data_IF_073160908298
#
_entry.id   IF_073160908298
#
_cell.length_a   1.000
_cell.length_b   1.000
_cell.length_c   1.000
_cell.angle_alpha   90.00
_cell.angle_beta   90.00
_cell.angle_gamma   90.00
#
_symmetry.space_group_name_H-M   'P 1'
#
loop_
_entity.id
_entity.type
_entity.pdbx_description
1 polymer ?
#
# COMPACT_ATOMS: atom_id res chain seq x y z
N UNK A 1 14.00 -18.94 -11.87
CA UNK A 1 14.64 -17.95 -11.86
C UNK A 1 16.11 -18.13 -10.89
N UNK A 2 16.95 -17.49 -11.59
CA UNK A 2 18.09 -17.58 -11.02
C UNK A 2 18.14 -16.46 -9.82
N UNK A 3 18.78 -16.51 -8.59
CA UNK A 3 18.61 -15.62 -7.49
C UNK A 3 19.04 -14.02 -7.67
N UNK A 4 19.84 -14.11 -8.74
CA UNK A 4 20.51 -12.62 -9.65
C UNK A 4 19.23 -12.11 -9.77
N UNK A 5 18.41 -12.77 -11.46
CA UNK A 5 17.50 -12.41 -11.77
C UNK A 5 16.23 -12.24 -10.94
N UNK A 6 15.76 -12.73 -9.91
CA UNK A 6 14.84 -12.05 -8.96
C UNK A 6 15.07 -11.13 -8.00
N UNK A 7 16.33 -10.66 -7.91
CA UNK A 7 17.14 -9.60 -7.47
C UNK A 7 16.55 -8.09 -8.18
N UNK A 8 17.07 -8.43 -9.28
CA UNK A 8 16.97 -7.79 -10.79
C UNK A 8 15.20 -7.02 -10.93
N UNK A 9 14.53 -7.87 -10.80
CA UNK A 9 13.07 -7.88 -10.83
C UNK A 9 12.84 -6.99 -9.51
N UNK A 10 12.80 -7.41 -8.29
CA UNK A 10 12.78 -6.78 -7.06
C UNK A 10 13.18 -5.35 -7.41
N UNK A 11 14.35 -4.88 -7.66
CA UNK A 11 15.38 -4.13 -7.70
C UNK A 11 14.06 -2.67 -9.05
N UNK A 12 13.75 -3.25 -10.14
CA UNK A 12 13.40 -2.92 -11.09
C UNK A 12 11.58 -2.63 -10.22
N UNK A 13 10.97 -3.29 -9.95
CA UNK A 13 9.53 -3.66 -9.22
C UNK A 13 9.61 -2.23 -7.97
N UNK A 14 10.68 -1.98 -6.97
CA UNK A 14 10.63 -0.77 -5.96
C UNK A 14 11.06 0.35 -6.79
N UNK A 15 12.00 0.47 -7.90
CA UNK A 15 12.10 1.70 -8.50
C UNK A 15 11.28 2.67 -9.18
N UNK A 16 10.62 1.45 -9.60
CA UNK A 16 9.24 2.11 -9.88
C UNK A 16 8.02 2.58 -9.62
N UNK A 17 8.01 1.62 -8.27
CA UNK A 17 7.28 1.84 -7.38
C UNK A 17 7.18 3.24 -6.57
N UNK A 18 8.58 3.25 -6.32
CA UNK A 18 9.55 4.40 -6.04
C UNK A 18 9.70 5.29 -6.20
N UNK A 19 9.41 5.38 -7.32
CA UNK A 19 9.30 6.63 -8.82
C UNK A 19 7.31 7.22 -8.61
N UNK A 20 6.51 6.03 -8.84
CA UNK A 20 5.19 6.40 -8.35
C UNK A 20 4.79 7.14 -7.16
N UNK A 21 5.70 6.64 -5.65
CA UNK A 21 5.36 7.14 -4.89
C UNK A 21 6.22 8.95 -5.00
N UNK A 22 7.04 8.68 -5.24
CA UNK A 22 7.53 10.43 -5.55
C UNK A 22 6.72 11.08 -6.21
N UNK A 23 5.85 11.02 -6.82
CA UNK A 23 5.07 11.93 -8.26
C UNK A 23 3.71 12.05 -7.50
N UNK A 24 3.23 10.94 -6.66
CA UNK A 24 1.48 11.20 -5.87
C UNK A 24 1.67 11.01 -4.96
N UNK A 25 2.91 10.75 -3.96
CA UNK A 25 3.03 10.50 -2.90
C UNK A 25 2.11 9.22 -2.05
N UNK A 26 1.84 8.16 -3.22
CA UNK A 26 0.98 7.21 -2.24
C UNK A 26 1.54 5.84 -3.79
N UNK A 27 1.09 4.74 -3.92
CA UNK A 27 1.08 3.56 -4.96
C UNK A 27 2.42 2.64 -4.48
N UNK A 28 3.38 2.49 -3.77
CA UNK A 28 4.83 2.08 -3.03
C UNK A 28 4.45 0.77 -3.06
N UNK A 29 2.89 -0.03 -2.47
CA UNK A 29 2.30 -1.18 -1.63
C UNK A 29 1.84 -1.66 -2.98
N UNK A 30 1.17 -0.58 -3.85
CA UNK A 30 -0.11 -1.34 -4.83
C UNK A 30 0.55 -1.67 -5.97
N UNK A 31 1.64 -1.34 -6.25
CA UNK A 31 3.18 -1.21 -7.62
C UNK A 31 4.12 -2.41 -6.93
N UNK A 32 4.70 -2.47 -5.96
CA UNK A 32 5.49 -3.41 -5.40
C UNK A 32 4.58 -4.40 -5.05
N UNK A 33 3.81 -5.01 -4.70
CA UNK A 33 3.51 -6.83 -4.44
C UNK A 33 2.64 -6.99 -5.87
N UNK A 34 2.10 -5.88 -6.40
CA UNK A 34 1.36 -6.25 -7.97
C UNK A 34 2.42 -6.70 -8.89
N UNK A 35 3.31 -5.88 -8.84
CA UNK A 35 4.79 -6.50 -10.21
C UNK A 35 4.78 -7.80 -9.59
N UNK A 36 5.12 -7.72 -8.09
CA UNK A 36 5.70 -9.06 -7.38
C UNK A 36 5.05 -10.12 -7.67
N UNK A 37 3.84 -9.75 -7.28
CA UNK A 37 2.84 -11.18 -7.60
C UNK A 37 2.66 -12.05 -8.78
N UNK A 38 3.73 -11.51 -9.64
CA UNK A 38 3.43 -12.02 -11.10
C UNK A 38 4.71 -12.99 -10.80
N UNK A 39 6.01 -13.17 -9.96
CA UNK A 39 7.01 -13.72 -9.67
C UNK A 39 6.76 -14.71 -8.35
N UNK A 40 6.01 -14.23 -7.26
CA UNK A 40 6.31 -14.51 -6.06
C UNK A 40 4.75 -14.25 -5.27
N UNK A 41 4.64 -15.18 -4.38
CA UNK A 41 3.18 -15.40 -3.58
C UNK A 41 3.26 -13.27 -3.22
N UNK A 42 1.88 -13.12 -2.78
CA UNK A 42 1.59 -11.79 -2.18
C UNK A 42 2.21 -11.57 -0.63
N UNK A 43 2.38 -12.57 -0.16
CA UNK A 43 2.94 -13.07 1.37
C UNK A 43 4.66 -12.43 1.55
N UNK A 44 5.37 -13.30 0.79
CA UNK A 44 6.59 -13.16 0.16
C UNK A 44 7.16 -11.57 -0.16
N UNK A 45 6.29 -10.90 -1.32
CA UNK A 45 5.82 -9.83 -1.71
C UNK A 45 5.82 -9.01 -0.50
N UNK A 46 4.88 -9.03 0.31
CA UNK A 46 4.32 -7.81 1.29
C UNK A 46 5.72 -8.22 2.44
N UNK A 47 6.29 -9.65 3.04
CA UNK A 47 7.84 -9.86 3.84
C UNK A 47 8.73 -8.42 3.06
N UNK A 48 8.99 -8.43 2.18
CA UNK A 48 10.38 -7.76 1.35
C UNK A 48 9.52 -6.29 1.40
N UNK A 49 8.49 -5.57 1.37
CA UNK A 49 7.72 -4.48 0.94
C UNK A 49 7.91 -3.66 2.52
N UNK A 50 7.81 -4.29 3.31
CA UNK A 50 7.87 -3.88 4.66
C UNK A 50 9.03 -2.90 5.26
N UNK A 51 10.15 -3.17 4.88
CA UNK A 51 11.42 -1.95 5.24
C UNK A 51 11.34 -1.09 4.17
N UNK A 52 10.97 -1.05 3.39
CA UNK A 52 11.31 0.09 2.12
C UNK A 52 9.78 0.77 2.52
N UNK A 53 8.64 0.93 2.72
CA UNK A 53 7.26 0.90 3.20
C UNK A 53 7.31 1.61 4.54
N UNK A 54 8.15 1.24 5.80
CA UNK A 54 8.23 1.70 6.76
C UNK A 54 9.13 2.88 6.50
N UNK A 55 9.86 2.64 5.87
CA UNK A 55 11.35 3.65 6.28
C UNK A 55 10.65 5.50 5.29
N UNK A 56 10.25 5.02 3.90
CA UNK A 56 9.51 5.66 3.31
C UNK A 56 7.86 6.37 3.90
N UNK A 57 7.18 5.81 4.95
CA UNK A 57 6.29 6.11 5.54
C UNK A 57 6.01 7.08 6.48
N UNK A 58 6.92 6.37 7.54
CA UNK A 58 7.39 7.33 8.52
C UNK A 58 8.11 8.53 8.04
N UNK A 59 8.76 8.86 7.21
CA UNK A 59 9.19 9.67 6.49
C UNK A 59 8.07 10.77 6.21
N UNK A 60 7.23 10.07 5.40
CA UNK A 60 6.05 11.27 4.77
C UNK A 60 5.29 11.85 6.48
N UNK A 61 5.06 10.87 7.19
CA UNK A 61 4.57 11.32 8.46
C UNK A 61 5.12 12.02 9.40
N UNK A 62 6.77 12.62 9.37
CA UNK A 62 7.19 13.03 10.24
C UNK A 62 7.18 14.59 9.63
N UNK A 63 7.37 14.70 8.46
CA UNK A 63 7.89 15.74 7.42
C UNK A 63 6.31 16.40 7.47
N UNK A 64 6.33 17.55 8.15
CA UNK A 64 5.07 18.15 8.56
C UNK A 64 4.79 19.08 9.82
N UNK A 65 4.04 19.94 10.38
CA UNK A 65 3.97 20.04 11.65
C UNK A 65 2.89 19.66 12.42
N UNK A 66 2.35 19.15 13.61
CA UNK A 66 1.08 18.92 14.17
C UNK A 66 0.81 17.50 14.07
N UNK A 67 1.43 16.12 14.33
CA UNK A 67 1.57 15.32 13.96
C UNK A 67 0.69 14.55 15.19
N UNK A 68 0.84 15.43 16.16
CA UNK A 68 0.07 14.47 17.26
C UNK A 68 -1.40 15.01 17.21
N UNK A 69 -1.65 16.02 16.84
CA UNK A 69 -3.26 16.74 16.32
C UNK A 69 -3.63 15.98 15.46
N UNK A 70 -2.69 15.38 14.26
CA UNK A 70 -3.24 14.50 13.04
C UNK A 70 -3.30 12.89 13.56
N UNK A 71 -2.55 12.43 14.68
CA UNK A 71 -3.25 11.36 15.12
C UNK A 71 -3.86 11.04 15.87
N UNK A 72 -4.38 12.30 16.61
CA UNK A 72 -5.27 12.34 17.24
C UNK A 72 -6.78 12.26 16.59
N UNK A 73 -6.85 13.04 15.36
CA UNK A 73 -8.13 12.75 14.36
C UNK A 73 -8.11 11.82 13.78
N UNK A 74 -7.24 10.85 13.18
CA UNK A 74 -7.05 9.65 12.43
C UNK A 74 -7.29 8.11 13.56
N UNK A 75 -7.02 8.66 14.79
CA UNK A 75 -7.11 7.57 15.97
C UNK A 75 -8.09 6.48 15.77
N UNK A 76 -9.52 7.10 15.24
CA UNK A 76 -10.58 5.68 14.62
C UNK A 76 -10.22 4.54 13.95
N UNK A 77 -9.56 5.68 12.97
CA UNK A 77 -9.06 4.88 11.17
C UNK A 77 -7.91 3.98 11.95
N UNK A 78 -7.19 4.33 12.75
CA UNK A 78 -5.82 3.93 13.15
C UNK A 78 -5.79 2.57 13.82
N UNK A 79 -6.65 3.11 14.95
CA UNK A 79 -7.47 1.94 15.99
C UNK A 79 -8.23 0.45 15.11
N UNK A 80 -9.21 1.16 14.21
CA UNK A 80 -9.72 0.09 12.69
C UNK A 80 -8.58 -0.46 12.53
N UNK A 81 -7.58 -0.20 11.57
CA UNK A 81 -6.59 -0.62 10.78
C UNK A 81 -6.12 -1.83 11.75
N UNK A 82 -5.93 -1.53 12.98
CA UNK A 82 -5.31 -2.55 14.16
C UNK A 82 -6.21 -3.89 13.83
N UNK A 83 -7.68 -3.47 14.48
CA UNK A 83 -8.61 -4.62 14.85
C UNK A 83 -8.57 -4.99 13.61
N UNK A 84 -8.91 -4.44 12.36
CA UNK A 84 -8.82 -4.96 10.79
C UNK A 84 -8.00 -6.42 10.67
N UNK A 85 -6.99 -5.87 10.83
CA UNK A 85 -5.36 -6.56 11.19
C UNK A 85 -5.76 -7.69 11.92
N UNK A 86 -5.98 -7.87 13.04
CA UNK A 86 -6.10 -8.74 13.84
C UNK A 86 -6.86 -9.92 13.63
N UNK A 87 -8.33 -8.97 13.18
CA UNK A 87 -9.65 -10.10 13.05
C UNK A 87 -8.97 -10.61 11.60
N UNK A 88 -8.38 -10.26 10.28
CA UNK A 88 -7.89 -10.56 9.46
C UNK A 88 -7.02 -12.02 9.54
N UNK A 89 -5.96 -12.02 10.40
CA UNK A 89 -5.47 -13.10 10.90
C UNK A 89 -6.05 -14.26 11.52
N UNK A 90 -6.74 -13.30 12.31
CA UNK A 90 -7.60 -14.43 13.17
C UNK A 90 -8.63 -15.70 12.47
N UNK A 91 -9.62 -14.73 11.05
CA UNK A 91 -10.15 -15.57 10.33
C UNK A 91 -10.42 -15.81 8.81
N UNK A 92 -9.30 -15.38 8.20
CA UNK A 92 -8.70 -15.52 6.98
C UNK A 92 -7.86 -16.67 7.05
N UNK A 93 -8.81 -17.60 5.54
CA UNK A 93 -7.93 -19.00 5.73
C UNK A 93 -6.31 -18.66 4.94
N UNK A 94 -5.62 -19.76 5.66
CA UNK A 94 -4.34 -19.18 5.36
C UNK A 94 -3.77 -20.19 4.67
N UNK A 95 -4.60 -20.43 3.48
CA UNK A 95 -4.43 -21.50 2.68
C UNK A 95 -3.73 -20.82 0.86
N UNK A 96 -2.76 -21.06 0.49
CA UNK A 96 -2.24 -20.38 -0.07
C UNK A 96 -2.36 -21.04 -1.57
N UNK A 97 -3.79 -21.99 -1.62
CA UNK A 97 -3.86 -22.22 -2.92
C UNK A 97 -4.47 -21.04 -4.31
N UNK A 98 -3.44 -20.27 -4.52
CA UNK A 98 -3.59 -19.39 -5.06
C UNK A 98 -4.45 -18.15 -5.12
N UNK A 99 -5.47 -18.41 -4.04
CA UNK A 99 -6.22 -17.45 -3.30
C UNK A 99 -6.29 -16.23 -3.56
N UNK A 100 -4.52 -15.72 -2.70
CA UNK A 100 -4.00 -14.82 -2.32
C UNK A 100 -3.94 -14.07 -3.40
N UNK A 101 -3.16 -14.35 -4.76
CA UNK A 101 -3.08 -13.93 -5.69
C UNK A 101 -4.23 -13.41 -6.57
N UNK A 102 -5.79 -13.50 -6.54
CA UNK A 102 -7.25 -13.72 -6.80
C UNK A 102 -7.39 -12.58 -6.02
N UNK A 103 -6.94 -12.44 -4.64
CA UNK A 103 -7.42 -11.09 -4.17
C UNK A 103 -6.70 -10.11 -4.10
N UNK A 104 -5.68 -10.60 -4.31
CA UNK A 104 -4.67 -9.65 -4.91
C UNK A 104 -5.14 -8.73 -6.02
N UNK A 105 -5.44 -9.31 -6.94
CA UNK A 105 -5.87 -9.02 -8.69
C UNK A 105 -6.76 -8.30 -8.21
N UNK A 106 -7.88 -8.88 -7.89
CA UNK A 106 -9.56 -7.96 -7.32
C UNK A 106 -9.13 -6.58 -7.03
N UNK A 107 -8.33 -6.45 -5.70
CA UNK A 107 -8.17 -5.48 -4.69
C UNK A 107 -7.61 -4.68 -5.73
N UNK A 108 -6.84 -4.73 -6.72
CA UNK A 108 -6.26 -3.76 -7.48
C UNK A 108 -6.89 -3.66 -8.53
N UNK A 109 -7.42 -3.88 -9.11
CA UNK A 109 -9.22 -3.73 -10.08
C UNK A 109 -10.24 -2.91 -9.66
N UNK A 110 -10.43 -3.41 -8.12
CA UNK A 110 -11.57 -2.27 -7.43
C UNK A 110 -10.98 -1.18 -7.03
N UNK A 111 -9.46 -1.12 -6.79
CA UNK A 111 -8.57 0.51 -6.11
C UNK A 111 -8.15 1.07 -8.02
N UNK A 112 -8.23 0.40 -8.96
CA UNK A 112 -8.04 1.12 -10.04
C UNK A 112 -9.35 2.14 -10.59
N UNK A 113 -10.32 0.78 -10.66
CA UNK A 113 -11.53 1.56 -11.18
C UNK A 113 -11.79 2.57 -10.29
N UNK A 114 -12.12 2.54 -8.53
CA UNK A 114 -12.09 4.07 -7.92
C UNK A 114 -11.47 4.87 -8.18
N UNK A 115 -9.97 4.85 -8.58
CA UNK A 115 -9.40 6.00 -8.80
C UNK A 115 -9.44 6.41 -10.12
N UNK A 116 -9.61 5.73 -11.50
CA UNK A 116 -10.12 6.21 -12.34
C UNK A 116 -12.09 7.23 -12.31
N UNK A 117 -12.62 6.93 -11.36
CA UNK A 117 -13.97 7.44 -11.69
C UNK A 117 -14.09 8.76 -10.63
N UNK A 118 -13.05 9.31 -10.19
CA UNK A 118 -12.98 10.36 -9.83
C UNK A 118 -14.07 10.67 -8.58
N UNK A 119 -14.44 9.51 -7.90
CA UNK A 119 -15.61 9.53 -6.95
C UNK A 119 -15.17 10.59 -5.32
N UNK A 120 -15.61 11.79 -5.78
CA UNK A 120 -15.56 13.30 -4.64
C UNK A 120 -16.61 12.82 -3.86
N UNK A 121 -16.33 12.27 -2.87
CA UNK A 121 -17.02 12.38 -1.30
C UNK A 121 -16.79 13.35 -0.34
N UNK A 122 -17.36 13.84 0.42
CA UNK A 122 -16.70 14.94 1.41
C UNK A 122 -17.46 13.66 2.83
N UNK A 123 -16.68 13.49 4.03
CA UNK A 123 -16.96 12.88 5.08
C UNK A 123 -17.18 14.25 6.13
N UNK A 124 -18.85 14.12 6.38
CA UNK A 124 -18.95 15.12 7.85
C UNK A 124 -17.90 14.91 8.49
N UNK A 125 -17.62 16.02 9.78
CA UNK A 125 -17.06 15.64 10.67
C UNK A 125 -17.96 14.76 12.21
N UNK A 126 -19.29 14.61 12.15
CA UNK A 126 -19.63 13.68 12.62
C UNK A 126 -19.17 12.20 12.56
N UNK A 127 -19.26 12.17 11.28
CA UNK A 127 -19.00 10.83 10.61
C UNK A 127 -17.63 10.04 10.39
N UNK A 128 -16.90 10.58 10.63
CA UNK A 128 -14.96 10.60 10.78
C UNK A 128 -15.38 9.36 11.85
N UNK A 129 -15.79 9.56 12.88
CA UNK A 129 -15.23 8.88 14.14
C UNK A 129 -15.41 7.20 13.51
N UNK A 130 -16.99 7.06 13.35
CA UNK A 130 -17.57 5.81 13.22
C UNK A 130 -17.37 5.03 11.60
N UNK A 131 -16.70 6.31 10.56
CA UNK A 131 -16.49 5.78 9.30
C UNK A 131 -15.12 5.59 9.32
N UNK A 132 -13.96 6.55 10.45
CA UNK A 132 -12.85 5.90 10.14
C UNK A 132 -12.78 4.78 11.10
N UNK A 133 -13.09 4.06 11.94
CA UNK A 133 -13.24 2.82 12.09
C UNK A 133 -13.07 1.83 11.49
N UNK A 134 -14.76 1.95 10.49
CA UNK A 134 -15.40 1.28 9.92
C UNK A 134 -14.37 0.58 8.54
N UNK A 135 -13.20 1.96 8.08
CA UNK A 135 -12.74 2.30 6.95
C UNK A 135 -11.40 1.95 7.12
N UNK A 136 -11.17 1.62 8.46
CA UNK A 136 -9.83 1.01 8.96
C UNK A 136 -9.46 -0.46 9.28
N UNK A 137 -11.02 -1.45 9.64
CA UNK A 137 -11.10 -2.43 10.44
C UNK A 137 -10.98 -3.13 8.57
N UNK A 138 -11.28 -2.37 7.69
CA UNK A 138 -12.07 -2.60 6.25
C UNK A 138 -10.42 -2.74 5.52
N UNK A 139 -9.77 -1.77 5.78
CA UNK A 139 -8.24 -1.63 5.51
C UNK A 139 -7.37 -2.97 6.07
N UNK A 140 -7.02 -2.80 7.50
CA UNK A 140 -6.49 -4.02 8.26
C UNK A 140 -6.52 -5.27 7.41
N UNK A 141 -8.27 -5.66 7.53
CA UNK A 141 -8.59 -7.13 7.01
C UNK A 141 -8.11 -6.82 5.52
N UNK A 142 -8.13 -6.19 4.54
CA UNK A 142 -7.63 -6.50 3.39
C UNK A 142 -6.21 -6.69 3.29
N UNK A 143 -5.10 -5.81 3.82
CA UNK A 143 -4.05 -5.93 3.97
C UNK A 143 -3.84 -7.10 4.45
N UNK A 144 -4.24 -7.78 5.31
CA UNK A 144 -3.94 -9.47 5.50
C UNK A 144 -4.14 -10.28 4.38
N UNK A 145 -5.15 -10.30 3.48
CA UNK A 145 -5.30 -10.73 2.55
C UNK A 145 -4.39 -10.67 1.41
N UNK A 146 -4.10 -9.55 1.30
CA UNK A 146 -3.49 -8.77 0.16
C UNK A 146 -1.91 -8.72 0.23
N UNK A 147 -1.95 -7.86 1.34
CA UNK A 147 -0.69 -7.51 1.53
C UNK A 147 -0.61 -5.78 1.26
N UNK A 148 -1.98 -5.17 0.32
CA UNK A 148 -2.33 -4.01 -0.17
C UNK A 148 -3.15 -2.94 1.21
N UNK A 149 -2.56 -2.04 1.66
CA UNK A 149 -3.14 -1.31 2.99
C UNK A 149 -3.43 0.05 2.22
N UNK A 150 -3.94 0.47 1.20
CA UNK A 150 -4.48 1.42 0.52
C UNK A 150 -5.80 1.75 0.43
N UNK A 151 -6.58 0.47 0.65
CA UNK A 151 -8.08 0.61 0.42
C UNK A 151 -8.77 -0.17 1.53
N UNK A 152 -9.88 0.88 1.74
CA UNK A 152 -10.76 1.37 1.84
C UNK A 152 -9.74 2.70 2.34
N UNK A 153 -8.76 3.07 3.30
CA UNK A 153 -8.36 3.76 3.74
C UNK A 153 -7.89 5.21 3.07
N UNK A 154 -7.15 4.90 2.15
CA UNK A 154 -6.87 5.79 1.29
C UNK A 154 -8.32 6.72 0.81
N UNK A 155 -9.46 6.72 0.05
CA UNK A 155 -10.09 7.38 -0.60
C UNK A 155 -11.14 7.35 1.30
N UNK A 156 -10.63 7.28 1.96
CA UNK A 156 -11.48 7.56 3.13
C UNK A 156 -10.71 8.93 3.56
N UNK A 157 -9.52 9.03 3.77
CA UNK A 157 -8.47 10.09 4.12
C UNK A 157 -8.66 11.21 3.08
N UNK A 158 -8.71 11.18 2.39
CA UNK A 158 -8.94 11.51 0.77
C UNK A 158 -10.27 12.74 0.97
N UNK A 159 -10.95 12.49 1.71
CA UNK A 159 -12.68 12.56 1.79
C UNK A 159 -12.76 13.76 2.89
N UNK A 160 -11.62 13.75 3.45
CA UNK A 160 -11.59 14.55 5.42
C UNK A 160 -11.27 16.05 4.80
N UNK A 161 -11.31 16.58 3.48
CA UNK A 161 -10.09 17.73 3.12
C UNK A 161 -9.49 18.62 3.77
N UNK A 162 -8.44 17.58 3.76
CA UNK A 162 -6.65 18.23 4.02
C UNK A 162 -6.37 18.80 2.87
N UNK A 163 -5.68 19.72 3.23
CA UNK A 163 -4.65 20.56 2.19
C UNK A 163 -3.98 19.33 1.51
N UNK A 164 -2.95 19.24 0.52
CA UNK A 164 -1.93 18.74 0.16
C UNK A 164 -0.74 18.26 0.89
N UNK A 165 -0.58 19.27 1.73
CA UNK A 165 0.54 18.54 2.76
C UNK A 165 0.29 17.49 3.92
N UNK A 166 -1.05 18.16 4.68
CA UNK A 166 -1.14 17.25 5.55
C UNK A 166 -1.89 15.99 4.87
N UNK A 167 -3.00 15.84 4.01
CA UNK A 167 -2.90 14.60 2.99
C UNK A 167 -1.78 13.82 2.98
N UNK A 168 -0.76 14.40 2.58
CA UNK A 168 0.64 13.15 2.40
C UNK A 168 0.80 12.97 3.73
N UNK A 169 0.98 13.57 5.31
CA UNK A 169 1.02 13.19 6.25
C UNK A 169 0.28 12.20 6.61
N UNK A 170 -1.07 12.52 6.60
CA UNK A 170 -2.23 11.94 7.16
C UNK A 170 -2.24 9.98 6.17
N UNK A 171 -1.74 10.07 4.86
CA UNK A 171 -1.31 8.54 4.15
C UNK A 171 -0.42 8.13 4.81
N UNK A 172 1.01 9.09 5.15
CA UNK A 172 2.11 8.96 5.77
C UNK A 172 2.11 7.65 6.91
N UNK A 173 1.38 8.17 8.19
CA UNK A 173 0.87 7.72 9.14
C UNK A 173 -0.09 6.58 9.37
N UNK A 174 -1.19 6.82 8.33
CA UNK A 174 -1.79 5.70 8.30
C UNK A 174 -1.11 4.21 7.74
N UNK A 175 -0.30 4.56 6.75
CA UNK A 175 0.34 3.64 6.24
C UNK A 175 1.71 3.00 6.93
N UNK A 176 2.06 4.07 7.74
CA UNK A 176 3.03 3.59 8.81
C UNK A 176 2.32 2.55 9.56
N UNK A 177 1.42 2.61 10.31
CA UNK A 177 0.57 1.94 10.92
C UNK A 177 -0.07 0.54 10.35
N UNK A 178 -0.55 0.73 8.79
CA UNK A 178 -0.42 -0.60 8.35
C UNK A 178 0.09 -1.53 7.87
N UNK A 179 1.65 -0.69 7.70
CA UNK A 179 3.10 -1.36 7.50
C UNK A 179 3.23 -2.01 8.89
N UNK A 180 3.12 -0.94 9.93
CA UNK A 180 3.50 -2.00 11.77
C UNK A 180 2.60 -3.34 11.22
N UNK A 181 1.30 -3.50 11.68
CA UNK A 181 0.58 -4.16 11.66
C UNK A 181 0.48 -5.28 10.79
N UNK A 182 1.01 -4.90 9.39
CA UNK A 182 1.40 -6.24 8.29
C UNK A 182 2.57 -6.54 8.90
N UNK A 183 3.55 -5.86 9.71
CA UNK A 183 4.92 -6.98 9.75
C UNK A 183 4.76 -7.86 10.94
N UNK A 184 4.04 -7.01 11.50
CA UNK A 184 3.22 -8.33 13.31
C UNK A 184 2.51 -9.39 12.34
N UNK A 185 2.00 -9.29 11.66
CA UNK A 185 0.41 -10.48 11.24
C UNK A 185 1.80 -11.55 10.16
N UNK A 186 2.32 -11.01 9.43
CA UNK A 186 3.66 -11.75 8.73
C UNK A 186 4.71 -12.79 9.53
N UNK A 187 4.95 -12.18 10.82
CA UNK A 187 6.08 -12.24 12.03
C UNK A 187 5.32 -13.63 12.50
N UNK A 188 3.60 -13.02 12.89
CA UNK A 188 2.97 -14.01 13.25
C UNK A 188 2.72 -15.62 12.35
N UNK A 189 2.13 -15.40 11.34
CA UNK A 189 1.90 -16.57 10.51
C UNK A 189 3.57 -17.02 10.04
N UNK A 190 4.22 -16.51 10.27
CA UNK A 190 5.89 -17.46 9.92
C UNK A 190 6.42 -17.21 8.51
N UNK A 191 5.92 -15.81 7.74
CA UNK A 191 6.27 -15.26 6.57
C UNK A 191 7.92 -14.64 6.96
N UNK A 192 8.14 -13.94 8.04
CA UNK A 192 8.86 -13.41 8.14
C UNK A 192 10.75 -14.16 7.79
N UNK A 193 11.52 -14.11 6.87
CA UNK A 193 12.47 -15.50 6.84
C UNK A 193 13.88 -14.23 7.17
N UNK A 194 14.79 -14.55 7.57
CA UNK A 194 16.03 -14.16 7.57
C UNK A 194 16.69 -13.82 5.69
N UNK A 195 16.51 -14.72 5.21
CA UNK A 195 16.64 -14.78 3.70
C UNK A 195 15.69 -13.89 3.06
N UNK A 196 14.77 -13.02 3.32
CA UNK A 196 14.39 -11.86 3.00
C UNK A 196 14.91 -10.49 3.37
N UNK A 197 15.87 -10.69 3.91
CA UNK A 197 16.82 -9.41 4.37
C UNK A 197 17.31 -8.41 3.61
N UNK A 198 18.06 -9.36 2.69
CA UNK A 198 18.96 -8.91 1.59
C UNK A 198 18.27 -8.43 0.40
N UNK A 199 16.95 -8.88 0.24
CA UNK A 199 16.02 -8.18 -0.68
C UNK A 199 15.24 -7.28 -0.24
N UNK A 200 15.34 -7.13 0.57
CA UNK A 200 14.26 -5.44 1.20
C UNK A 200 15.24 -4.87 1.17
N UNK A 201 16.84 -4.70 1.57
CA UNK A 201 17.49 -3.40 1.57
C UNK A 201 17.58 -3.51 0.18
N UNK A 202 17.90 -4.60 -1.17
CA UNK A 202 17.68 -3.89 -2.11
C UNK A 202 16.55 -3.09 -2.65
N UNK A 203 15.25 -3.71 -2.23
CA UNK A 203 13.81 -2.63 -2.24
C UNK A 203 14.21 -1.56 -1.71
N UNK A 204 14.55 -1.55 -0.56
CA UNK A 204 14.65 0.04 0.06
C UNK A 204 15.59 1.27 -0.68
N UNK A 205 16.83 0.62 -1.33
CA UNK A 205 17.32 1.57 -1.82
C UNK A 205 16.92 1.83 -2.99
N UNK A 206 16.41 0.82 -3.87
CA UNK A 206 15.06 1.28 -5.52
C UNK A 206 14.63 2.22 -4.87
N UNK A 207 13.59 1.88 -4.08
CA UNK A 207 12.47 2.49 -3.84
C UNK A 207 13.01 4.18 -3.17
N UNK A 208 13.70 4.36 -2.42
CA UNK A 208 14.16 5.28 -2.04
C UNK A 208 14.97 6.60 -3.73
N UNK A 209 15.96 5.59 -4.23
CA UNK A 209 16.48 6.61 -5.64
C UNK A 209 14.82 6.73 -6.27
N UNK A 210 13.92 5.87 -6.75
CA UNK A 210 12.71 6.11 -7.61
C UNK A 210 11.87 7.41 -7.27
N UNK A 211 11.68 7.22 -5.41
CA UNK A 211 11.08 7.74 -4.83
C UNK A 211 11.80 9.75 -5.06
N UNK A 212 13.09 9.92 -5.23
CA UNK A 212 14.07 10.83 -5.17
C UNK A 212 13.68 11.19 -6.66
N UNK A 213 14.05 10.52 -7.58
CA UNK A 213 13.31 10.84 -9.25
C UNK A 213 11.81 11.22 -9.39
N UNK A 214 11.53 10.48 -8.53
CA UNK A 214 9.38 10.70 -9.02
C UNK A 214 9.55 12.14 -8.55
N UNK A 215 10.13 12.64 -7.23
CA UNK A 215 9.58 14.23 -6.70
C UNK A 215 10.21 14.95 -7.23
N UNK A 216 11.78 14.46 -7.93
CA UNK A 216 12.31 15.83 -9.00
C UNK A 216 11.81 15.91 -10.04
N UNK A 217 11.04 14.94 -10.90
CA UNK A 217 10.62 15.25 -12.12
C UNK A 217 8.55 15.36 -11.70
N UNK A 218 8.41 15.23 -10.30
CA UNK A 218 6.70 15.60 -9.98
C UNK A 218 5.91 16.67 -10.68
N UNK A 219 7.07 18.26 -11.16
CA UNK A 219 6.54 19.44 -11.46
C UNK A 219 6.58 19.30 -12.67
N UNK A 220 7.08 18.51 -13.25
CA UNK A 220 7.06 18.53 -15.10
C UNK A 220 6.37 17.07 -15.73
N UNK A 221 5.43 16.77 -14.66
CA UNK A 221 4.40 15.48 -15.07
C UNK A 221 3.42 16.43 -14.77
N UNK A 222 2.36 16.15 -16.18
CA UNK A 222 0.73 16.41 -15.94
C UNK A 222 -0.07 15.39 -15.13
N UNK A 223 -0.40 15.77 -13.92
CA UNK A 223 -0.75 14.61 -12.78
C UNK A 223 -2.00 14.12 -13.44
N UNK A 224 -2.77 14.24 -14.20
CA UNK A 224 -4.16 13.98 -14.91
C UNK A 224 -3.44 12.71 -15.62
N UNK A 225 -2.53 12.91 -16.49
CA UNK A 225 -2.15 11.64 -17.25
C UNK A 225 -1.33 11.00 -16.58
N UNK A 226 -0.60 11.07 -15.60
CA UNK A 226 0.17 10.14 -14.57
C UNK A 226 -0.69 9.13 -13.81
N UNK A 227 -1.72 9.92 -12.98
CA UNK A 227 -3.43 9.12 -12.74
C UNK A 227 -3.77 7.76 -13.46
N UNK A 228 -4.24 8.74 -14.72
CA UNK A 228 -4.74 7.62 -15.63
C UNK A 228 -3.82 6.44 -15.95
N UNK A 229 -2.53 7.05 -16.54
CA UNK A 229 -1.82 5.79 -16.88
C UNK A 229 -1.30 4.76 -15.73
N UNK A 230 -1.35 5.39 -14.34
CA UNK A 230 -0.91 4.32 -13.20
C UNK A 230 -1.90 3.60 -13.19
N UNK A 231 -3.68 4.15 -12.89
CA UNK A 231 -4.88 3.44 -12.45
C UNK A 231 -5.82 1.99 -14.12
N UNK A 232 -4.78 2.80 -15.32
CA UNK A 232 -4.51 1.74 -16.31
C UNK A 232 -3.94 0.35 -15.76
N UNK A 233 -2.60 0.54 -15.36
CA UNK A 233 -1.45 -0.33 -15.44
C UNK A 233 -2.32 -0.83 -14.48
N UNK A 234 -2.76 -0.45 -13.23
CA UNK A 234 -2.77 -1.54 -12.13
C UNK A 234 -4.19 -2.02 -12.56
N UNK A 235 -4.99 -1.79 -13.17
CA UNK A 235 -6.34 -2.44 -13.87
C UNK A 235 -5.61 -3.72 -14.75
N UNK A 236 -4.97 -3.51 -15.78
CA UNK A 236 -4.26 -4.53 -16.32
C UNK A 236 -3.58 -5.55 -15.38
N UNK A 237 -3.05 -4.91 -14.40
CA UNK A 237 -1.87 -6.26 -13.86
C UNK A 237 -3.02 -6.58 -13.04
N UNK A 238 -4.13 -6.28 -11.99
CA UNK A 238 -5.13 -6.69 -11.28
C UNK A 238 -5.72 -7.74 -11.52
N UNK A 239 -5.98 -6.90 -13.02
CA UNK A 239 -7.21 -8.28 -14.19
C UNK A 239 -6.06 -9.62 -14.31
N UNK A 240 -5.11 -9.37 -14.84
CA UNK A 240 -3.50 -10.13 -14.74
C UNK A 240 -3.88 -11.35 -13.72
N UNK A 241 -3.44 -10.94 -12.86
CA UNK A 241 -3.01 -11.74 -11.43
C UNK A 241 -4.27 -12.25 -11.25
N UNK A 242 -6.01 -11.64 -10.97
CA UNK A 242 -7.12 -12.35 -10.83
C UNK A 242 -7.41 -13.69 -11.75
N UNK A 243 -7.20 -13.38 -13.44
CA UNK A 243 -7.27 -14.60 -14.13
C UNK A 243 -6.18 -15.60 -13.66
N UNK A 244 -4.85 -15.25 -13.74
CA UNK A 244 -3.66 -16.09 -13.51
C UNK A 244 -4.06 -16.95 -12.03
N UNK A 245 -4.89 -16.84 -11.45
CA UNK A 245 -5.14 -17.65 -10.04
C UNK A 245 -6.07 -17.84 -10.03
N UNK A 246 -7.14 -18.08 -11.24
CA UNK A 246 -8.49 -18.95 -11.30
C UNK A 246 -8.08 -20.16 -12.11
N UNK A 247 -6.60 -20.18 -13.04
CA UNK A 247 -6.13 -21.07 -14.05
C UNK A 247 -4.84 -21.95 -13.50
#
# INVERSE_FOLDING_TARGET
MDAASTLVAIAAAFLLAGFVKGVIGLGLPTVSIGLLGLLMTPAQAAAILVVPSLVTNIWQAVVGGGLLALARRLSPLLAGICIGTALGVAFLPRDDNGRATVWLGLALVIYAALGLVKVDFSVPRKAETWLGLLMGAATGAITVATGIFVMPGTPYIQSMEFDRDRLVQALGLSFTVSTITLAAALAYTGHVQTSLAWPSIVALVAALIGMGVGQLTRGKIKAETFRLCFFVGLMLLGLHLALRGLL
#
